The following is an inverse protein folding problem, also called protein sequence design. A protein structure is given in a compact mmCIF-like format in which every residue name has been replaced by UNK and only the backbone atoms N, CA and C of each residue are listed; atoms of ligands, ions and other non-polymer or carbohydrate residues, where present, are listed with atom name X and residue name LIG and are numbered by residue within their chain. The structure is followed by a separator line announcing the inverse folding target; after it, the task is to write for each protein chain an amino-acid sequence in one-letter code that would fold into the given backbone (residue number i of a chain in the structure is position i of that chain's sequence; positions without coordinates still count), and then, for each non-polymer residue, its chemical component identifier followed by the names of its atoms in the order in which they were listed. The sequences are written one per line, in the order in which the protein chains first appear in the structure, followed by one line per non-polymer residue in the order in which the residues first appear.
data_IF_009324096179
#
_entry.id   IF_009324096179
#
_cell.length_a   1.000
_cell.length_b   1.000
_cell.length_c   1.000
_cell.angle_alpha   90.00
_cell.angle_beta   90.00
_cell.angle_gamma   90.00
#
_symmetry.space_group_name_H-M   'P 1'
#
loop_
_entity.id
_entity.type
_entity.pdbx_description
1 polymer ?
#
# COMPACT_ATOMS: atom_id res chain seq x y z
N UNK A 1 0.75 10.00 9.99
CA UNK A 1 1.95 9.29 9.72
C UNK A 1 1.71 9.46 7.67
N UNK A 2 3.39 9.90 7.54
CA UNK A 2 3.04 10.27 5.97
C UNK A 2 3.17 8.50 5.17
N UNK A 3 2.33 8.31 4.01
CA UNK A 3 2.45 7.43 3.11
C UNK A 3 1.92 7.77 1.84
N UNK A 4 3.35 7.29 0.70
CA UNK A 4 2.63 7.45 -0.73
C UNK A 4 2.31 6.70 -1.08
N UNK A 5 2.03 5.68 -0.43
CA UNK A 5 1.29 4.74 -1.23
C UNK A 5 -0.07 3.44 -0.03
N UNK A 6 -0.63 2.57 -0.57
CA UNK A 6 -1.37 1.89 0.43
C UNK A 6 -1.66 0.60 -0.10
N UNK A 7 -2.28 -0.38 0.65
CA UNK A 7 -2.01 -1.88 0.48
C UNK A 7 -2.44 -2.22 -0.81
N UNK A 8 -3.28 -1.83 -1.35
CA UNK A 8 -3.98 -1.63 -2.48
C UNK A 8 -3.18 -1.49 -3.64
N UNK A 9 -2.28 -0.33 -3.70
CA UNK A 9 -1.14 -0.25 -4.88
C UNK A 9 0.10 -1.36 -4.63
N UNK A 10 0.07 -1.98 -3.59
CA UNK A 10 0.81 -3.33 -3.48
C UNK A 10 0.40 -4.70 -4.01
N UNK A 11 -1.16 -4.69 -3.70
CA UNK A 11 -1.84 -6.03 -4.17
C UNK A 11 -1.88 -5.74 -5.97
N UNK A 12 -1.79 -5.01 -6.73
CA UNK A 12 -1.26 -4.58 -7.79
C UNK A 12 -0.25 -5.12 -8.56
N UNK A 13 0.49 -5.48 -7.41
CA UNK A 13 1.88 -6.11 -7.69
C UNK A 13 2.10 -7.38 -7.88
N UNK A 14 2.46 -7.53 -6.17
CA UNK A 14 1.97 -8.93 -5.98
C UNK A 14 1.15 -9.36 -4.88
N UNK A 15 0.16 -10.17 -5.38
CA UNK A 15 -1.43 -10.04 -4.55
C UNK A 15 -0.65 -11.04 -3.66
N UNK A 16 0.07 -12.36 -3.80
CA UNK A 16 0.26 -13.65 -3.03
C UNK A 16 0.41 -12.81 -1.33
N UNK A 17 1.16 -11.86 -1.29
CA UNK A 17 1.47 -11.03 -0.55
C UNK A 17 -0.21 -10.77 0.88
N UNK A 18 -1.41 -10.87 0.07
CA UNK A 18 -2.60 -10.37 0.61
C UNK A 18 -2.90 -12.05 1.42
N UNK A 19 -2.62 -13.32 -0.13
CA UNK A 19 -3.17 -14.52 0.36
C UNK A 19 -1.94 -15.60 1.21
N UNK A 20 -0.85 -16.04 0.15
CA UNK A 20 0.03 -17.36 0.77
C UNK A 20 0.63 -16.87 1.67
N UNK A 21 1.45 -15.92 1.41
CA UNK A 21 2.84 -15.11 2.17
C UNK A 21 1.85 -13.51 2.79
N UNK A 22 1.07 -13.82 3.27
CA UNK A 22 0.95 -12.65 4.02
C UNK A 22 1.55 -12.70 5.66
N UNK A 23 1.69 -11.71 6.69
CA UNK A 23 2.49 -11.72 7.95
C UNK A 23 1.50 -11.47 8.77
N UNK A 24 1.74 -12.89 9.37
CA UNK A 24 0.30 -12.91 10.70
C UNK A 24 0.16 -11.79 11.93
N UNK A 25 1.48 -10.88 11.69
CA UNK A 25 1.61 -10.15 12.66
C UNK A 25 1.29 -8.48 12.43
N UNK A 26 1.01 -8.71 10.96
CA UNK A 26 0.16 -7.28 10.74
C UNK A 26 -1.52 -7.69 9.72
N UNK A 27 -2.04 -8.38 10.58
CA UNK A 27 -3.62 -8.53 10.63
C UNK A 27 -4.37 -7.23 11.05
N UNK A 28 -5.35 -6.83 10.82
CA UNK A 28 -6.34 -5.74 11.17
C UNK A 28 -6.98 -6.28 11.80
N UNK A 29 -8.02 -7.35 10.98
CA UNK A 29 -9.05 -8.38 10.79
C UNK A 29 -9.75 -9.33 10.93
N UNK A 30 -9.68 -10.24 11.16
CA UNK A 30 -9.84 -11.26 10.25
C UNK A 30 -10.73 -12.38 11.02
N UNK A 31 -11.85 -13.10 10.71
CA UNK A 31 -12.82 -14.27 10.73
C UNK A 31 -13.22 -15.13 10.21
N UNK A 32 -14.29 -15.59 10.35
CA UNK A 32 -15.37 -16.48 9.64
C UNK A 32 -16.80 -16.08 10.01
N UNK A 33 -17.46 -16.95 8.80
CA UNK A 33 -19.05 -16.94 8.64
C UNK A 33 -19.63 -15.11 8.17
N UNK A 34 -18.59 -14.56 7.12
CA UNK A 34 -18.65 -13.47 6.36
C UNK A 34 -19.84 -13.97 5.32
N UNK A 35 -20.38 -12.82 4.68
CA UNK A 35 -21.18 -12.66 3.67
C UNK A 35 -21.05 -11.70 2.73
N UNK A 36 -20.98 -12.09 1.46
CA UNK A 36 -20.83 -11.02 0.17
C UNK A 36 -21.86 -11.32 -0.80
N UNK A 37 -22.50 -10.15 -1.09
CA UNK A 37 -23.77 -10.36 -1.65
C UNK A 37 -23.52 -8.83 -2.61
N UNK A 38 -23.53 -8.60 -3.64
CA UNK A 38 -22.81 -7.69 -4.58
C UNK A 38 -20.87 -7.58 -4.52
N UNK A 39 -21.34 -5.87 -3.91
CA UNK A 39 -20.34 -5.71 -3.69
C UNK A 39 -20.29 -5.76 -2.03
N UNK A 40 -21.03 -5.81 -1.50
CA UNK A 40 -21.35 -5.90 0.01
C UNK A 40 -20.60 -6.60 0.63
N UNK A 41 -19.68 -7.04 1.35
CA UNK A 41 -18.99 -7.58 2.40
C UNK A 41 -19.56 -7.11 3.89
N UNK A 42 -20.11 -8.38 5.00
CA UNK A 42 -20.73 -8.22 6.09
C UNK A 42 -20.92 -9.69 6.86
N UNK A 43 -19.65 -8.88 8.04
CA UNK A 43 -19.22 -9.97 8.99
C UNK A 43 -19.90 -9.12 10.50
N UNK A 44 -20.84 -10.03 11.00
CA UNK A 44 -21.45 -9.95 12.32
C UNK A 44 -20.87 -9.44 13.76
N UNK A 45 -20.05 -10.27 13.30
CA UNK A 45 -18.91 -10.09 14.75
C UNK A 45 -17.20 -9.66 14.42
N UNK A 46 -17.44 -9.07 13.40
CA UNK A 46 -16.55 -8.22 13.07
C UNK A 46 -16.66 -6.44 13.43
N UNK A 47 -15.08 -5.83 13.90
CA UNK A 47 -15.22 -4.42 14.43
C UNK A 47 -14.58 -3.79 13.47
N UNK A 48 -15.04 -3.54 12.13
CA UNK A 48 -13.75 -2.95 11.13
C UNK A 48 -13.16 -1.10 11.24
N UNK A 49 -13.90 -0.83 12.19
CA UNK A 49 -13.93 0.66 12.71
C UNK A 49 -13.16 0.40 13.59
N UNK A 50 -13.34 -0.21 14.34
CA UNK A 50 -12.44 -0.27 15.84
C UNK A 50 -10.64 -0.78 15.41
N UNK A 51 -10.98 -1.90 14.40
CA UNK A 51 -9.61 -1.99 13.95
C UNK A 51 -8.72 -1.28 12.54
N UNK A 52 -9.46 -0.06 13.22
CA UNK A 52 -8.59 0.88 12.06
C UNK A 52 -8.92 0.35 10.62
N UNK A 53 -9.90 -0.09 9.58
CA UNK A 53 -9.90 -0.43 8.51
C UNK A 53 -9.84 0.86 7.83
N UNK A 54 -9.35 1.11 6.73
CA UNK A 54 -9.54 2.16 5.94
C UNK A 54 -9.75 2.01 4.04
N UNK A 55 -10.36 2.65 3.50
CA UNK A 55 -10.41 2.77 2.28
C UNK A 55 -8.59 2.29 1.58
N UNK A 56 -8.78 1.65 0.67
CA UNK A 56 -7.18 1.33 0.04
C UNK A 56 -6.95 0.47 0.99
N UNK A 57 -7.08 -0.55 2.25
CA UNK A 57 -6.74 -1.69 2.39
C UNK A 57 -7.31 -2.76 1.82
N UNK A 58 -6.90 -4.14 1.97
CA UNK A 58 -6.68 -5.43 1.19
C UNK A 58 -7.54 -6.22 1.85
N UNK A 59 -8.85 -6.78 1.78
CA UNK A 59 -9.41 -8.00 2.30
C UNK A 59 -9.01 -9.34 1.51
N UNK A 60 -8.42 -10.48 2.08
CA UNK A 60 -8.51 -11.50 1.73
C UNK A 60 -9.84 -12.39 2.16
N UNK A 61 -10.62 -12.45 0.97
CA UNK A 61 -11.56 -14.19 0.86
C UNK A 61 -11.46 -15.55 0.37
N UNK A 62 -12.00 -16.39 1.28
CA UNK A 62 -11.92 -17.30 1.06
C UNK A 62 -13.66 -18.27 1.73
N UNK A 63 -14.05 -18.95 0.49
CA UNK A 63 -15.24 -19.93 0.55
C UNK A 63 -14.64 -21.39 0.45
N UNK A 64 -15.99 -21.98 1.13
CA UNK A 64 -15.31 -23.35 1.57
C UNK A 64 -15.42 -24.31 -0.12
N UNK A 65 -16.63 -23.46 -0.93
CA UNK A 65 -16.34 -24.61 -2.43
C UNK A 65 -14.89 -23.90 -3.00
N UNK A 66 -14.21 -23.15 -2.86
CA UNK A 66 -13.41 -22.46 -3.20
C UNK A 66 -13.43 -21.61 -4.52
N UNK A 67 -14.37 -21.06 -4.76
CA UNK A 67 -15.39 -20.04 -5.63
C UNK A 67 -15.03 -18.66 -5.29
N UNK A 68 -14.49 -18.31 -4.09
CA UNK A 68 -13.68 -17.33 -3.85
C UNK A 68 -12.72 -17.77 -3.33
N UNK A 69 -11.61 -17.44 -3.52
CA UNK A 69 -10.53 -17.34 -3.13
C UNK A 69 -9.01 -16.11 -3.81
N UNK A 70 -9.10 -15.16 -2.85
CA UNK A 70 -8.47 -14.00 -3.48
C UNK A 70 -8.43 -12.87 -2.68
N UNK A 71 -7.69 -11.93 -3.06
CA UNK A 71 -7.53 -10.41 -2.37
C UNK A 71 -8.03 -9.72 -3.21
N UNK A 72 -9.00 -8.37 -2.56
CA UNK A 72 -9.71 -7.58 -3.08
C UNK A 72 -9.84 -6.07 -2.74
N UNK A 73 -10.11 -5.30 -3.49
CA UNK A 73 -9.89 -3.76 -3.05
C UNK A 73 -10.82 -3.31 -1.88
N UNK A 74 -10.24 -2.84 -0.98
CA UNK A 74 -11.73 -1.96 -0.01
C UNK A 74 -12.01 -1.18 -0.17
N UNK A 75 -12.99 -0.31 -0.71
CA UNK A 75 -13.41 0.47 -1.70
C UNK A 75 -13.89 1.63 -0.03
N UNK A 76 -14.41 1.23 0.87
CA UNK A 76 -14.98 2.17 2.07
C UNK A 76 -16.01 1.23 2.98
N UNK A 77 -15.16 1.73 4.66
CA UNK A 77 -16.17 1.21 5.50
C UNK A 77 -17.00 1.73 5.82
N UNK A 78 -18.54 0.91 5.93
CA UNK A 78 -19.52 1.31 5.60
C UNK A 78 -20.08 1.29 6.91
N UNK A 79 -19.61 0.63 7.73
CA UNK A 79 -19.62 0.15 9.02
C UNK A 79 -18.88 -0.55 10.20
N UNK A 80 -19.47 -0.95 11.18
CA UNK A 80 -18.42 -1.68 12.02
C UNK A 80 -18.53 -3.11 12.02
N UNK A 81 -19.17 -3.47 10.89
CA UNK A 81 -19.56 -5.42 10.09
C UNK A 81 -19.78 -5.06 8.70
N UNK A 82 -19.50 -4.08 7.61
CA UNK A 82 -19.75 -3.32 6.62
C UNK A 82 -18.80 -2.84 5.91
N UNK A 83 -18.41 -3.53 4.67
CA UNK A 83 -17.30 -2.93 3.84
C UNK A 83 -18.05 -3.01 2.21
N UNK A 84 -17.55 -2.35 1.72
CA UNK A 84 -17.61 -1.84 0.45
C UNK A 84 -16.28 -2.68 -0.36
N UNK A 85 -16.36 -3.69 -0.98
CA UNK A 85 -15.24 -4.74 -1.63
C UNK A 85 -15.65 -4.27 -2.93
N UNK A 86 -14.38 -4.35 -3.75
CA UNK A 86 -14.25 -4.74 -5.58
C UNK A 86 -13.10 -5.72 -5.63
N UNK A 87 -13.12 -6.43 -6.91
CA UNK A 87 -12.30 -6.94 -8.00
C UNK A 87 -11.16 -5.67 -7.94
N UNK A 88 -9.82 -6.19 -8.42
CA UNK A 88 -8.79 -4.56 -8.90
C UNK A 88 -9.23 -3.52 -9.93
N UNK A 89 -10.25 -2.50 -9.41
CA UNK A 89 -10.37 -2.27 -11.02
C UNK A 89 -8.75 -0.98 -11.61
N UNK A 90 -8.95 -0.54 -12.34
CA UNK A 90 -7.76 0.02 -13.34
C UNK A 90 -7.94 1.67 -12.60
N UNK A 91 -8.85 1.92 -12.46
CA UNK A 91 -9.15 3.33 -12.05
C UNK A 91 -9.60 3.34 -10.83
N UNK A 92 -9.25 4.49 -9.57
CA UNK A 92 -10.12 4.70 -9.02
C UNK A 92 -11.90 5.03 -9.13
N UNK A 93 -12.00 5.61 -10.30
CA UNK A 93 -13.21 6.01 -10.52
C UNK A 93 -14.03 5.11 -11.00
N UNK A 94 -13.38 3.93 -11.89
CA UNK A 94 -14.05 2.91 -12.22
C UNK A 94 -15.26 2.59 -11.23
N UNK A 95 -16.50 1.77 -12.11
CA UNK A 95 -17.47 1.36 -11.58
C UNK A 95 -16.71 0.14 -10.42
N UNK A 96 -17.45 0.13 -9.08
CA UNK A 96 -16.75 -0.91 -8.53
C UNK A 96 -17.32 -2.21 -9.12
N UNK A 97 -16.68 -3.48 -9.09
CA UNK A 97 -16.39 -4.70 -9.34
C UNK A 97 -16.94 -5.46 -8.59
N UNK A 98 -18.27 -6.49 -8.47
CA UNK A 98 -18.46 -7.63 -7.32
C UNK A 98 -17.79 -8.74 -7.53
N UNK A 99 -16.94 -9.04 -6.72
CA UNK A 99 -16.68 -10.39 -6.70
C UNK A 99 -17.52 -11.88 -6.75
N UNK A 100 -17.55 -12.60 -7.04
CA UNK A 100 -18.53 -13.94 -6.87
C UNK A 100 -18.95 -13.96 -4.99
N UNK A 101 -20.43 -14.05 -5.54
CA UNK A 101 -21.54 -13.97 -3.96
C UNK A 101 -20.96 -15.42 -3.19
N UNK A 102 -20.81 -14.98 -2.04
CA UNK A 102 -20.63 -16.00 -1.15
C UNK A 102 -20.79 -16.12 -0.01
N UNK A 103 -21.50 -17.44 0.92
CA UNK A 103 -21.82 -17.15 2.37
C UNK A 103 -20.51 -18.02 3.05
N UNK A 104 -20.52 -17.57 4.37
CA UNK A 104 -19.72 -18.47 5.60
C UNK A 104 -18.09 -18.56 4.98
N UNK A 105 -17.78 -16.78 4.62
CA UNK A 105 -16.46 -16.88 3.96
C UNK A 105 -15.27 -16.59 5.51
N UNK A 106 -14.36 -17.18 5.26
CA UNK A 106 -13.12 -16.47 6.11
C UNK A 106 -12.68 -15.61 5.42
N UNK A 107 -12.48 -14.63 6.32
CA UNK A 107 -11.87 -13.13 6.28
C UNK A 107 -10.83 -12.93 6.92
N UNK A 108 -10.06 -11.92 6.14
CA UNK A 108 -8.41 -11.30 6.73
C UNK A 108 -8.07 -10.27 5.70
N UNK A 109 -8.14 -9.40 6.61
CA UNK A 109 -7.45 -7.42 6.51
C UNK A 109 -6.22 -8.10 7.29
N UNK A 110 -5.01 -7.77 5.75
CA UNK A 110 -3.70 -7.72 6.30
C UNK A 110 -2.64 -6.40 5.94
N UNK A 111 -1.84 -5.35 6.71
CA UNK A 111 -1.61 -4.67 6.11
C UNK A 111 -0.01 -4.15 5.97
N UNK A 112 0.66 -3.25 5.29
CA UNK A 112 1.81 -3.35 4.66
C UNK A 112 2.10 -1.74 5.01
N UNK A 113 0.95 -1.00 6.03
CA UNK A 113 1.08 0.20 6.46
C UNK A 113 2.56 0.34 7.27
N UNK A 114 3.05 -0.26 8.27
CA UNK A 114 4.28 0.15 8.59
C UNK A 114 5.33 0.13 7.79
N UNK A 115 5.70 -0.64 6.95
CA UNK A 115 6.62 -0.72 5.92
C UNK A 115 6.55 0.53 4.57
N UNK A 116 4.64 0.86 4.38
CA UNK A 116 4.55 1.97 3.74
C UNK A 116 5.25 3.20 4.38
N UNK A 117 5.32 3.38 5.74
CA UNK A 117 5.80 4.47 6.62
C UNK A 117 7.41 4.50 6.62
N UNK A 118 7.84 3.22 6.49
CA UNK A 118 9.41 3.44 6.56
C UNK A 118 9.66 3.97 5.13
N UNK A 119 8.93 3.06 4.03
CA UNK A 119 9.00 3.42 2.64
C UNK A 119 9.09 5.06 2.28
N UNK A 120 7.94 5.88 2.93
CA UNK A 120 7.58 7.04 3.26
C UNK A 120 9.10 7.88 3.93
N UNK A 121 9.83 7.51 5.25
CA UNK A 121 10.21 8.25 5.39
C UNK A 121 11.39 7.92 4.52
N UNK A 122 11.83 6.67 3.92
CA UNK A 122 13.34 6.88 3.31
C UNK A 122 13.35 7.82 2.15
N UNK A 123 11.98 7.82 0.90
CA UNK A 123 11.56 9.22 0.07
C UNK A 123 12.02 10.37 0.40
N UNK A 124 11.22 10.67 1.62
CA UNK A 124 11.60 12.30 2.12
C UNK A 124 13.13 12.34 2.69
N UNK A 125 13.60 11.81 2.90
CA UNK A 125 15.24 11.53 3.36
C UNK A 125 16.05 12.38 1.74
N UNK A 126 15.61 11.37 0.94
CA UNK A 126 16.06 11.51 -0.34
C UNK A 126 15.84 12.45 -1.14
N UNK A 127 14.35 12.99 -0.83
CA UNK A 127 14.44 14.30 -1.51
C UNK A 127 14.52 15.64 -0.68
N UNK A 128 15.42 15.57 0.55
CA UNK A 128 15.32 16.72 1.51
C UNK A 128 14.22 17.06 2.28
N UNK A 129 13.06 16.55 1.96
CA UNK A 129 12.15 17.00 2.88
C UNK A 129 11.84 16.44 4.33
N UNK A 130 10.85 16.33 5.17
CA UNK A 130 10.05 16.05 6.28
C UNK A 130 9.33 14.94 5.75
N UNK A 131 9.57 14.01 7.12
CA UNK A 131 10.36 13.41 8.05
C UNK A 131 11.84 13.19 7.89
N UNK A 132 11.68 12.67 6.49
CA UNK A 132 13.43 11.91 6.44
C UNK A 132 13.98 13.03 6.90
N UNK A 133 13.90 14.75 6.59
CA UNK A 133 15.43 15.59 6.89
C UNK A 133 14.53 16.44 7.70
N UNK A 134 15.24 16.14 9.27
CA UNK A 134 13.85 17.13 10.20
C UNK A 134 14.28 18.71 10.25
N UNK A 135 15.66 18.82 9.61
CA UNK A 135 16.14 20.56 9.48
C UNK A 135 15.49 20.98 8.14
N UNK A 136 15.20 20.36 7.65
CA UNK A 136 13.92 20.27 6.14
C UNK A 136 12.95 22.01 6.71
N UNK A 137 12.65 22.41 5.96
CA UNK A 137 12.00 23.66 6.06
C UNK A 137 10.42 22.86 4.76
N UNK A 138 10.44 21.93 4.19
CA UNK A 138 9.50 21.65 3.47
C UNK A 138 8.87 20.57 4.29
N UNK A 139 7.49 19.98 4.42
CA UNK A 139 6.83 19.11 4.61
C UNK A 139 6.35 18.20 3.53
N UNK A 140 6.09 16.70 4.28
CA UNK A 140 5.71 15.98 2.98
C UNK A 140 4.68 16.70 2.50
N UNK A 141 3.21 17.33 3.27
CA UNK A 141 2.28 17.47 3.27
C UNK A 141 1.94 19.09 1.79
N UNK A 142 3.76 19.29 1.80
CA UNK A 142 3.44 20.58 0.70
C UNK A 142 3.85 19.96 -0.45
N UNK A 143 3.86 19.22 -0.58
CA UNK A 143 4.12 18.34 -1.93
C UNK A 143 2.60 18.06 -2.74
N UNK A 144 2.52 18.87 -3.84
CA UNK A 144 1.34 19.21 -4.50
C UNK A 144 0.91 17.91 -5.11
N UNK A 145 1.50 16.69 -5.54
CA UNK A 145 1.14 15.64 -6.55
C UNK A 145 2.01 14.88 -5.60
N UNK A 146 1.67 13.74 -4.64
CA UNK A 146 2.03 13.08 -3.69
C UNK A 146 2.23 11.51 -5.02
N UNK A 147 1.21 11.61 -6.21
CA UNK A 147 0.88 10.23 -7.26
C UNK A 147 2.43 9.83 -7.57
N UNK A 148 3.26 10.91 -8.29
CA UNK A 148 4.76 10.73 -8.43
C UNK A 148 5.61 9.90 -7.88
N UNK A 149 4.95 9.48 -6.44
CA UNK A 149 6.30 8.89 -5.51
C UNK A 149 5.81 6.97 -5.58
N UNK A 150 4.52 7.24 -5.66
CA UNK A 150 3.29 5.81 -5.37
C UNK A 150 3.94 4.95 -5.65
N UNK A 151 5.00 4.49 -6.79
CA UNK A 151 5.86 3.91 -7.61
C UNK A 151 7.33 3.16 -7.17
N UNK A 152 7.72 4.24 -7.06
CA UNK A 152 8.47 4.77 -5.80
C UNK A 152 8.51 3.63 -4.45
N UNK A 153 7.54 4.42 -3.61
CA UNK A 153 7.05 3.43 -2.43
C UNK A 153 6.39 2.36 -2.57
N UNK A 154 5.99 1.71 -3.60
CA UNK A 154 5.46 0.00 -3.63
C UNK A 154 6.78 -0.96 -3.87
N UNK A 155 7.94 -0.02 -4.88
CA UNK A 155 8.65 -1.17 -5.10
C UNK A 155 10.06 -0.79 -3.53
N UNK A 156 9.98 -0.23 -3.06
CA UNK A 156 10.71 -0.04 -1.81
C UNK A 156 9.79 -0.73 -0.39
N UNK A 157 8.55 -1.20 -0.47
CA UNK A 157 7.93 -2.31 0.16
C UNK A 157 7.98 -3.57 -0.03
N UNK A 158 7.88 -3.56 -1.66
CA UNK A 158 8.35 -5.13 -2.10
C UNK A 158 9.98 -5.22 -2.16
N UNK A 159 10.39 -4.62 -2.18
CA UNK A 159 12.05 -4.54 -1.62
C UNK A 159 12.32 -5.25 -0.19
N UNK A 160 11.46 -4.25 0.38
CA UNK A 160 12.09 -4.98 1.82
C UNK A 160 11.39 -5.98 2.20
N UNK A 161 10.10 -6.07 2.22
CA UNK A 161 9.49 -7.18 2.32
C UNK A 161 9.45 -8.67 1.66
N UNK A 162 10.21 -9.03 0.57
CA UNK A 162 11.05 -9.57 0.18
C UNK A 162 12.45 -9.92 0.79
N UNK A 163 13.06 -9.02 1.60
CA UNK A 163 14.59 -9.18 2.05
C UNK A 163 14.10 -9.87 3.32
N UNK A 164 13.17 -9.30 4.02
CA UNK A 164 12.21 -9.78 5.17
C UNK A 164 12.41 -11.25 5.18
N UNK A 165 11.48 -11.87 3.68
CA UNK A 165 11.02 -13.09 3.75
C UNK A 165 12.24 -14.44 3.34
N UNK A 166 12.88 -13.52 2.63
CA UNK A 166 14.43 -14.07 2.51
C UNK A 166 15.07 -14.75 3.29
N UNK A 167 15.71 -13.89 4.14
CA UNK A 167 16.36 -13.98 5.69
C UNK A 167 15.34 -14.67 6.06
N UNK A 168 13.81 -14.92 6.58
CA UNK A 168 13.60 -15.82 7.61
C UNK A 168 13.28 -17.42 6.97
N UNK A 169 13.33 -17.55 5.47
CA UNK A 169 12.72 -18.46 4.92
C UNK A 169 13.79 -19.59 4.26
N UNK A 170 15.51 -18.22 4.33
CA UNK A 170 16.64 -18.91 3.20
C UNK A 170 16.58 -19.21 1.91
N UNK A 171 15.46 -18.43 1.48
CA UNK A 171 15.13 -18.69 -0.01
C UNK A 171 15.49 -17.73 -0.88
N UNK A 172 16.53 -18.25 -1.85
CA UNK A 172 17.03 -17.56 -2.59
C UNK A 172 16.76 -16.82 -3.90
N UNK A 173 14.95 -17.10 -3.71
CA UNK A 173 14.46 -16.73 -4.86
C UNK A 173 13.84 -15.47 -4.45
N UNK A 174 13.32 -15.30 -3.17
CA UNK A 174 12.93 -14.26 -2.51
C UNK A 174 13.62 -13.40 -2.30
N UNK A 175 15.56 -13.55 -1.90
CA UNK A 175 16.17 -12.81 -2.09
C UNK A 175 16.46 -11.99 -3.68
N UNK A 176 16.41 -12.84 -4.39
CA UNK A 176 16.05 -12.15 -5.89
C UNK A 176 14.95 -11.40 -6.38
N UNK A 177 13.96 -11.66 -5.79
CA UNK A 177 13.22 -10.84 -5.87
C UNK A 177 13.31 -9.31 -5.53
N UNK A 178 13.61 -9.25 -4.17
CA UNK A 178 14.24 -8.53 -3.16
C UNK A 178 14.83 -7.33 -4.35
N UNK A 179 16.21 -8.39 -4.25
CA UNK A 179 16.92 -7.58 -5.27
C UNK A 179 16.48 -6.77 -6.99
N UNK A 180 15.24 -7.36 -7.33
CA UNK A 180 14.77 -7.29 -8.64
C UNK A 180 14.46 -5.61 -8.53
N UNK A 181 13.15 -5.41 -7.01
CA UNK A 181 12.55 -4.50 -6.74
C UNK A 181 13.15 -3.52 -6.58
N UNK A 182 14.11 -3.40 -5.30
CA UNK A 182 15.17 -2.51 -5.51
C UNK A 182 15.97 -2.12 -6.89
N UNK A 183 15.83 -2.57 -7.88
CA UNK A 183 16.20 -1.87 -8.62
C UNK A 183 15.25 -1.26 -9.61
N UNK A 184 14.48 -1.79 -9.35
CA UNK A 184 13.30 -1.11 -10.11
C UNK A 184 13.06 0.44 -8.98
N UNK A 185 13.00 0.15 -7.45
CA UNK A 185 12.96 1.04 -6.90
C UNK A 185 13.93 2.76 -7.52
N UNK A 186 15.39 1.95 -7.21
CA UNK A 186 15.91 3.30 -7.67
C UNK A 186 15.71 3.64 -9.30
N UNK A 187 15.57 2.95 -10.41
CA UNK A 187 15.00 3.74 -11.53
C UNK A 187 13.35 4.31 -11.27
N UNK A 188 12.67 4.13 -10.41
CA UNK A 188 11.48 4.91 -10.13
C UNK A 188 11.89 6.41 -10.08
N UNK A 189 12.67 6.33 -8.36
CA UNK A 189 13.26 7.34 -7.29
C UNK A 189 13.58 8.68 -8.79
N UNK A 190 14.79 8.34 -9.67
CA UNK A 190 15.17 8.85 -10.52
C UNK A 190 14.28 9.44 -11.49
N UNK A 191 12.92 9.14 -11.56
CA UNK A 191 11.82 9.58 -13.08
C UNK A 191 11.04 9.83 -11.71
N UNK A 192 11.39 10.49 -10.98
CA UNK A 192 10.16 11.30 -9.65
C UNK A 192 10.69 12.63 -9.79
N UNK A 193 9.71 13.63 -10.10
CA UNK A 193 9.76 14.99 -9.79
C UNK A 193 8.30 16.01 -8.77
N UNK A 194 8.99 16.63 -7.71
CA UNK A 194 8.12 16.80 -7.05
C UNK A 194 8.22 18.38 -6.96
N UNK A 195 6.44 18.83 -6.93
CA UNK A 195 6.61 19.81 -6.82
C UNK A 195 5.71 20.16 -5.37
N UNK A 196 6.85 21.70 -4.83
CA UNK A 196 6.53 21.87 -3.34
C UNK A 196 5.58 23.48 -3.83
N UNK A 197 4.76 23.45 -3.02
CA UNK A 197 4.25 24.36 -2.50
C UNK A 197 4.54 24.97 -1.02
N UNK A 198 5.37 26.28 -1.07
CA UNK A 198 5.69 26.46 0.54
C UNK A 198 4.86 27.32 0.82
N UNK A 199 3.86 28.53 -0.11
CA UNK A 199 2.85 29.42 0.46
C UNK A 199 1.27 28.31 0.60
N UNK A 200 1.27 27.19 0.03
CA UNK A 200 -0.28 27.08 0.26
C UNK A 200 -1.08 27.94 -0.54
N UNK A 201 -0.81 28.47 -1.65
CA UNK A 201 -1.16 29.01 -2.83
C UNK A 201 -1.75 28.24 -4.12
N UNK A 202 -1.63 26.89 -3.88
CA UNK A 202 -0.97 25.41 -5.04
C UNK A 202 -0.81 25.53 -5.81
N UNK A 203 0.37 26.32 -6.01
CA UNK A 203 1.48 26.72 -6.72
C UNK A 203 3.00 26.68 -6.47
N UNK A 204 3.51 25.77 -7.21
CA UNK A 204 4.79 25.29 -7.08
C UNK A 204 5.46 26.06 -7.05
N UNK A 205 6.52 26.63 -5.62
CA UNK A 205 7.59 27.37 -5.46
C UNK A 205 8.80 26.65 -6.04
N UNK A 206 9.22 25.43 -5.45
CA UNK A 206 10.24 24.51 -5.88
C UNK A 206 9.81 23.31 -6.39
N UNK A 207 10.85 23.26 -6.77
CA UNK A 207 10.84 21.68 -7.79
C UNK A 207 12.24 20.29 -7.25
N UNK A 208 12.25 19.08 -6.67
CA UNK A 208 13.15 18.56 -6.30
C UNK A 208 12.66 17.46 -7.76
N UNK A 209 14.11 17.44 -8.18
CA UNK A 209 13.89 15.96 -8.85
C UNK A 209 15.00 15.03 -8.66
N UNK A 210 14.76 13.56 -8.80
CA UNK A 210 15.46 12.40 -8.07
C UNK A 210 16.62 12.04 -8.85
N UNK A 211 16.44 12.79 -10.26
CA UNK A 211 18.08 12.53 -10.73
C UNK A 211 19.04 13.60 -10.55
N UNK A 212 18.61 14.44 -9.70
CA UNK A 212 19.77 15.23 -9.05
C UNK A 212 20.87 14.79 -7.85
N UNK A 213 21.98 14.44 -9.12
CA UNK A 213 23.24 14.35 -8.35
C UNK A 213 24.27 15.44 -7.71
N UNK A 214 23.68 15.29 -6.25
CA UNK A 214 24.76 16.94 -5.48
C UNK A 214 26.09 15.93 -5.88
N UNK A 215 26.77 16.91 -6.82
CA UNK A 215 28.14 16.77 -6.72
C UNK A 215 28.82 17.41 -5.26
N UNK A 216 29.33 17.05 -4.27
CA UNK A 216 30.30 17.78 -3.39
C UNK A 216 31.63 17.82 -4.04
N UNK A 217 32.12 19.03 -3.86
CA UNK A 217 33.72 19.19 -4.34
C UNK A 217 34.45 18.78 -3.13
N UNK A 218 35.65 17.81 -3.56
CA UNK A 218 36.56 17.73 -2.16
C UNK A 218 37.50 18.84 -2.34
#
# INVERSE_FOLDING_TARGET
MVNFSNDLDILRYEPVLFGGLHLPWQILASGTGGALSGTTFTASGADFVGATVTAGHVIYLRSADGILDGAYEIISVDSATQLTVSVIRAHSDDDVIAPAAATDIFYRISTFAPQASEAAYQLTEYFGIRPGNPESIYDAEDILDTAVLKRASVFSILSSVYAMLASKAEDENFWKKSLHYKKLFSRAIERCRLSIDVGGDGVADVTKSGSSVKLVRD
#
